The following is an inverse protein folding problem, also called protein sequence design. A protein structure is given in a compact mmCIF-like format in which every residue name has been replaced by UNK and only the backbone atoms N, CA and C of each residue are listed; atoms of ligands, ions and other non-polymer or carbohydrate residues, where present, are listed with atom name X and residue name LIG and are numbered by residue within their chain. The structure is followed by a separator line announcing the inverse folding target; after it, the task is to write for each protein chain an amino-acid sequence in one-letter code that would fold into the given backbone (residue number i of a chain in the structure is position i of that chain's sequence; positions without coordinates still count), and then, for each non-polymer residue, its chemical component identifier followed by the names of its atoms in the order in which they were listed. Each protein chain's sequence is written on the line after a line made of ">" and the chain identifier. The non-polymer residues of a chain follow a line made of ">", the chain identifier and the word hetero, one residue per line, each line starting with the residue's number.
data_IF_545801330744
#
_entry.id   IF_545801330744
#
_cell.length_a   1.000
_cell.length_b   1.000
_cell.length_c   1.000
_cell.angle_alpha   90.00
_cell.angle_beta   90.00
_cell.angle_gamma   90.00
#
_symmetry.space_group_name_H-M   'P 1'
#
loop_
_entity.id
_entity.type
_entity.pdbx_description
1 polymer ?
#
# COMPACT_ATOMS: atom_id res chain seq x y z
N UNK A 1 -6.14 -1.94 3.21
CA UNK A 1 -5.86 -1.89 1.89
C UNK A 1 -5.00 -2.21 1.10
N UNK A 2 -4.91 -2.73 0.12
CA UNK A 2 -4.34 -4.02 -0.68
C UNK A 2 -4.39 -3.86 -2.01
N UNK A 3 -3.04 -3.57 -3.07
CA UNK A 3 -3.22 -3.51 -4.31
C UNK A 3 -2.61 -5.06 -5.05
N UNK A 4 -2.85 -5.23 -6.06
CA UNK A 4 -2.65 -6.47 -6.71
C UNK A 4 -2.23 -6.23 -8.37
N UNK A 5 -1.15 -5.97 -8.80
CA UNK A 5 -0.51 -5.90 -10.36
C UNK A 5 0.74 -6.84 -10.42
N UNK A 6 0.80 -7.71 -11.67
CA UNK A 6 1.84 -8.22 -12.23
C UNK A 6 2.71 -6.73 -12.63
N UNK A 7 4.37 -7.49 -12.01
CA UNK A 7 5.75 -6.58 -12.07
C UNK A 7 6.40 -7.40 -12.02
N UNK A 8 7.73 -7.24 -13.24
CA UNK A 8 9.12 -7.83 -12.75
C UNK A 8 9.93 -7.23 -12.47
N UNK A 9 9.61 -6.53 -11.33
CA UNK A 9 10.22 -5.50 -10.10
C UNK A 9 9.91 -6.71 -8.91
N UNK A 10 11.28 -7.35 -8.01
CA UNK A 10 11.47 -7.88 -7.04
C UNK A 10 12.17 -6.97 -5.81
N UNK A 11 10.87 -6.41 -5.18
CA UNK A 11 10.64 -5.41 -3.89
C UNK A 11 11.97 -6.07 -2.72
N UNK A 12 12.51 -5.24 -2.21
CA UNK A 12 13.46 -5.63 -1.28
C UNK A 12 13.36 -4.54 -0.02
N UNK A 13 13.23 -4.79 1.49
CA UNK A 13 13.25 -4.36 2.89
C UNK A 13 14.50 -3.21 2.56
N UNK A 14 13.83 -1.46 2.59
CA UNK A 14 14.08 -0.90 2.66
C UNK A 14 14.02 0.09 1.10
N UNK A 15 13.41 -0.66 0.64
CA UNK A 15 12.74 0.06 -0.93
C UNK A 15 11.68 0.61 -0.72
N UNK A 16 11.41 1.81 -1.88
CA UNK A 16 10.13 2.84 -1.65
C UNK A 16 9.40 2.21 -2.56
N UNK A 17 8.05 2.25 -2.88
CA UNK A 17 6.78 2.23 -3.69
C UNK A 17 6.64 3.39 -4.39
N UNK A 18 6.40 3.65 -5.39
CA UNK A 18 5.83 4.64 -5.93
C UNK A 18 4.37 4.69 -6.72
N UNK A 19 3.60 5.42 -6.02
CA UNK A 19 2.07 5.64 -5.94
C UNK A 19 1.48 7.19 -6.12
N UNK A 20 0.82 7.53 -7.17
CA UNK A 20 0.11 8.39 -7.05
C UNK A 20 -1.06 8.84 -5.79
N UNK A 21 -1.37 7.86 -5.42
CA UNK A 21 -2.37 7.96 -4.29
C UNK A 21 -1.42 8.44 -2.86
N UNK A 22 -0.31 8.38 -3.42
CA UNK A 22 0.66 9.00 -1.97
C UNK A 22 0.77 10.56 -2.58
N UNK A 23 1.15 11.76 -1.30
CA UNK A 23 0.57 13.40 -1.37
C UNK A 23 2.20 12.84 -1.97
N UNK A 24 3.20 14.07 -2.21
CA UNK A 24 4.50 14.46 -2.68
C UNK A 24 5.42 13.99 -1.50
N UNK A 25 5.91 12.86 -1.23
CA UNK A 25 7.27 12.23 -2.71
C UNK A 25 6.38 11.20 -3.37
N UNK A 26 5.31 11.31 -3.18
CA UNK A 26 4.62 9.96 -3.73
C UNK A 26 5.22 8.61 -3.24
N UNK A 27 5.97 8.52 -2.43
CA UNK A 27 7.02 7.56 -2.40
C UNK A 27 6.52 6.83 -0.96
N UNK A 28 6.40 5.60 -0.81
CA UNK A 28 6.25 4.72 0.74
C UNK A 28 7.09 3.88 0.93
N UNK A 29 7.85 3.50 2.02
CA UNK A 29 8.35 2.84 2.65
C UNK A 29 8.30 1.23 2.44
N UNK A 30 8.72 0.72 1.82
CA UNK A 30 8.68 -0.88 2.21
C UNK A 30 9.27 -1.55 4.18
N UNK A 31 8.17 -2.00 4.60
CA UNK A 31 8.72 -2.74 5.90
C UNK A 31 8.83 -3.78 5.85
N UNK A 32 8.15 -4.59 5.14
CA UNK A 32 8.07 -5.98 4.83
C UNK A 32 8.17 -7.19 3.37
N UNK A 33 8.80 -7.84 2.87
CA UNK A 33 8.48 -8.63 1.80
C UNK A 33 8.68 -9.85 2.09
N UNK A 34 7.68 -11.16 1.83
CA UNK A 34 7.62 -11.90 1.87
C UNK A 34 7.37 -12.89 0.21
N UNK A 35 7.91 -13.82 -0.42
CA UNK A 35 8.50 -14.12 -1.30
C UNK A 35 7.59 -15.69 -0.84
N UNK A 36 6.50 -15.79 -1.55
CA UNK A 36 5.91 -17.11 -1.39
C UNK A 36 6.28 -17.98 -3.06
N UNK A 37 6.94 -18.75 -3.10
CA UNK A 37 7.35 -19.71 -4.18
C UNK A 37 6.52 -20.58 -4.65
N UNK A 38 5.37 -21.08 -3.57
CA UNK A 38 4.61 -22.04 -3.87
C UNK A 38 3.58 -21.54 -4.98
N UNK A 39 3.01 -20.26 -4.44
CA UNK A 39 1.87 -19.42 -5.30
C UNK A 39 2.46 -18.49 -6.36
N UNK A 40 3.53 -18.51 -6.27
CA UNK A 40 4.93 -17.75 -7.50
C UNK A 40 4.04 -15.74 -7.22
N UNK A 41 3.95 -15.34 -6.10
CA UNK A 41 3.45 -14.27 -5.45
C UNK A 41 4.26 -13.90 -4.81
N UNK A 42 4.35 -11.99 -4.53
CA UNK A 42 4.85 -11.32 -3.66
C UNK A 42 4.36 -10.95 -3.01
N UNK A 43 4.23 -10.61 -1.86
CA UNK A 43 3.48 -9.76 -0.78
C UNK A 43 4.80 -8.60 -0.37
N UNK A 44 3.41 -7.80 -0.18
CA UNK A 44 4.95 -6.01 -0.35
C UNK A 44 4.20 -5.35 0.91
N UNK A 45 4.21 -5.45 2.13
CA UNK A 45 3.98 -4.48 3.47
C UNK A 45 4.38 -2.74 3.59
N UNK A 46 3.84 -2.40 3.12
CA UNK A 46 4.25 -0.66 3.46
C UNK A 46 4.01 -0.22 4.71
N UNK A 47 4.82 0.51 4.92
CA UNK A 47 5.35 1.49 6.77
C UNK A 47 3.02 1.89 6.99
N UNK A 48 2.85 1.93 8.24
CA UNK A 48 1.56 3.03 8.28
C UNK A 48 1.93 4.05 8.40
N UNK A 49 0.93 4.82 7.51
CA UNK A 49 0.24 5.92 7.38
C UNK A 49 -0.27 6.23 8.58
N UNK A 50 -0.03 7.24 9.54
CA UNK A 50 -0.01 8.07 11.12
C UNK A 50 -1.08 9.36 10.30
N UNK A 51 -2.00 9.15 11.21
CA UNK A 51 -2.68 10.79 10.76
C UNK A 51 -2.73 11.19 12.46
N UNK A 52 -2.41 12.74 12.19
CA UNK A 52 -2.33 13.66 13.49
C UNK A 52 -3.66 13.53 14.39
N UNK A 53 -4.86 13.35 13.97
CA UNK A 53 -6.01 12.99 14.69
C UNK A 53 -7.10 12.03 13.95
N UNK A 54 -8.08 11.39 15.04
CA UNK A 54 -8.58 10.29 14.75
C UNK A 54 -9.86 11.13 13.79
N UNK A 55 -10.38 12.26 13.04
CA UNK A 55 -11.57 12.77 12.29
C UNK A 55 -11.70 11.79 11.18
N UNK A 56 -12.99 11.37 11.61
CA UNK A 56 -13.50 10.41 11.07
C UNK A 56 -13.88 10.85 9.54
N UNK A 57 -14.00 12.00 9.62
CA UNK A 57 -14.54 12.56 8.28
C UNK A 57 -13.12 12.57 7.17
N UNK A 58 -11.99 13.39 7.48
CA UNK A 58 -10.35 12.96 6.99
C UNK A 58 -10.30 11.58 6.62
N UNK A 59 -10.43 10.01 7.75
CA UNK A 59 -10.12 9.38 7.31
C UNK A 59 -11.20 8.86 6.04
N UNK A 60 -12.53 9.03 6.10
CA UNK A 60 -13.09 8.83 4.99
C UNK A 60 -12.79 9.79 3.84
N UNK A 61 -12.35 10.88 3.61
CA UNK A 61 -11.72 11.39 2.31
C UNK A 61 -10.66 10.50 2.00
N UNK A 62 -9.68 10.27 3.12
CA UNK A 62 -8.18 9.46 2.43
C UNK A 62 -8.79 7.64 1.98
N UNK A 63 -9.89 7.54 2.60
CA UNK A 63 -10.55 5.53 1.95
C UNK A 63 -10.89 6.05 0.98
N UNK A 64 -11.69 7.34 0.27
CA UNK A 64 -12.52 7.38 -0.93
C UNK A 64 -10.93 7.79 -1.53
N UNK A 65 -10.23 8.14 -1.49
CA UNK A 65 -9.12 8.77 -2.48
C UNK A 65 -7.95 7.67 -2.74
N UNK A 66 -7.69 6.97 -1.59
CA UNK A 66 -7.10 5.07 -2.06
C UNK A 66 -8.08 4.67 -2.95
N UNK A 67 -8.99 4.56 -2.76
CA UNK A 67 -9.80 3.64 -3.82
C UNK A 67 -10.03 4.26 -4.84
N UNK A 68 -9.79 5.12 -5.04
CA UNK A 68 -10.33 5.84 -6.83
C UNK A 68 -8.54 5.79 -7.32
N UNK A 69 -7.85 5.34 -6.74
CA UNK A 69 -6.23 4.97 -6.91
C UNK A 69 -5.93 3.69 -7.16
N UNK A 70 -6.88 2.69 -7.48
CA UNK A 70 -7.31 0.89 -7.45
C UNK A 70 -6.86 0.42 -6.06
N UNK A 71 -6.72 1.11 -5.15
CA UNK A 71 -6.49 0.19 -3.61
C UNK A 71 -7.72 -0.65 -3.30
N UNK A 72 -7.74 -1.79 -3.06
CA UNK A 72 -8.66 -2.00 -2.59
C UNK A 72 -8.77 -2.43 -1.01
N UNK A 73 -9.68 -2.15 -0.09
CA UNK A 73 -9.94 -2.34 0.58
C UNK A 73 -9.86 -3.36 1.28
N UNK A 74 -9.92 -5.19 0.60
CA UNK A 74 -9.14 -6.58 1.23
C UNK A 74 -10.46 -6.48 2.05
N UNK A 75 -11.04 -7.62 1.66
CA UNK A 75 -12.07 -8.47 2.42
C UNK A 75 -11.24 -8.92 3.50
N UNK A 76 -11.00 -8.68 4.80
CA UNK A 76 -10.33 -8.67 5.87
C UNK A 76 -12.17 -9.97 6.37
N UNK A 77 -12.03 -11.22 5.62
CA UNK A 77 -12.43 -12.11 6.20
C UNK A 77 -11.96 -13.65 6.67
#
# INVERSE_FOLDING_TARGET
>A
MTKEFESPVIPHGGDKIADSVWKDPYEHNVSEVIIDYSDNTCYVTLEPIRFENNDKDVLKLWYNMVESHGWDHGYLL
#
